data_IF_717122131146
#
_entry.id   IF_717122131146
#
_cell.length_a   1.000
_cell.length_b   1.000
_cell.length_c   1.000
_cell.angle_alpha   90.00
_cell.angle_beta   90.00
_cell.angle_gamma   90.00
#
_symmetry.space_group_name_H-M   'P 1'
#
loop_
_entity.id
_entity.type
_entity.pdbx_description
1 polymer ?
#
# COMPACT_ATOMS: atom_id res chain seq x y z
N UNK A 1 -18.76 -12.60 23.08
CA UNK A 1 -18.13 -13.46 24.18
C UNK A 1 -17.03 -13.66 24.15
N UNK A 2 -16.12 -13.23 25.61
CA UNK A 2 -14.88 -13.61 25.54
C UNK A 2 -14.84 -15.36 26.21
N UNK A 3 -14.53 -16.06 25.06
CA UNK A 3 -14.12 -17.05 26.03
C UNK A 3 -13.49 -17.30 26.75
N UNK A 4 -13.42 -17.93 28.05
CA UNK A 4 -12.78 -17.68 29.25
C UNK A 4 -11.72 -19.08 28.76
N UNK A 5 -10.39 -18.64 28.34
CA UNK A 5 -9.71 -20.30 28.21
C UNK A 5 -8.91 -20.42 29.06
N UNK A 6 -9.23 -22.03 29.41
CA UNK A 6 -8.56 -22.79 30.20
C UNK A 6 -7.71 -23.00 29.05
N UNK A 7 -6.05 -22.37 29.85
CA UNK A 7 -4.83 -22.99 29.36
C UNK A 7 -4.42 -24.46 29.73
N UNK A 8 -5.17 -24.90 30.55
CA UNK A 8 -4.64 -26.56 30.95
C UNK A 8 -5.38 -27.04 30.24
N UNK A 9 -6.78 -26.96 29.59
CA UNK A 9 -7.56 -27.87 28.98
C UNK A 9 -6.51 -27.86 27.16
N UNK A 10 -6.33 -26.20 27.17
CA UNK A 10 -5.96 -26.35 25.49
C UNK A 10 -4.80 -27.11 25.27
N UNK A 11 -3.20 -27.06 26.24
CA UNK A 11 -2.37 -27.59 26.54
C UNK A 11 -2.70 -29.03 26.83
N UNK A 12 -3.62 -29.54 26.81
CA UNK A 12 -4.29 -31.15 26.65
C UNK A 12 -4.54 -31.17 25.69
N UNK A 13 -5.08 -30.99 24.88
CA UNK A 13 -5.40 -30.69 23.32
C UNK A 13 -4.29 -30.93 22.59
N UNK A 14 -3.57 -30.04 22.73
CA UNK A 14 -2.16 -29.96 22.12
C UNK A 14 -1.28 -31.25 22.15
N UNK A 15 -1.14 -30.92 23.52
CA UNK A 15 0.17 -32.16 23.95
C UNK A 15 -0.07 -33.63 24.22
N UNK A 16 -1.77 -33.73 23.96
CA UNK A 16 -2.45 -35.36 24.70
C UNK A 16 -1.74 -35.54 26.20
N UNK A 17 -1.41 -36.71 26.62
CA UNK A 17 -0.56 -37.08 27.62
C UNK A 17 1.21 -36.96 27.71
N UNK A 18 1.17 -36.18 27.02
CA UNK A 18 2.39 -36.12 27.23
C UNK A 18 2.90 -35.28 28.80
N UNK A 19 4.21 -35.95 28.97
CA UNK A 19 5.20 -35.22 30.32
C UNK A 19 5.47 -33.87 30.17
N UNK A 20 5.37 -33.34 31.08
CA UNK A 20 6.36 -31.81 31.32
C UNK A 20 7.32 -31.89 30.78
N UNK A 21 8.37 -32.97 31.12
CA UNK A 21 9.90 -33.03 30.37
C UNK A 21 9.69 -33.60 28.59
N UNK A 22 8.76 -34.35 28.28
CA UNK A 22 8.46 -34.31 26.98
C UNK A 22 8.14 -32.67 26.15
N UNK A 23 7.10 -32.73 26.82
CA UNK A 23 6.94 -31.05 25.87
C UNK A 23 8.10 -30.54 26.06
N UNK A 24 8.51 -30.02 27.00
CA UNK A 24 10.05 -29.78 27.12
C UNK A 24 11.09 -29.68 25.62
N UNK A 25 11.00 -31.49 25.79
CA UNK A 25 11.89 -31.25 25.28
C UNK A 25 11.78 -31.18 23.59
N UNK A 26 10.30 -31.33 22.96
CA UNK A 26 9.72 -30.95 22.14
C UNK A 26 9.64 -29.82 21.26
N UNK A 27 9.58 -28.76 22.34
CA UNK A 27 9.25 -27.39 22.23
C UNK A 27 10.44 -26.71 22.45
N UNK A 28 11.60 -26.95 23.06
CA UNK A 28 12.46 -25.80 23.42
C UNK A 28 12.32 -25.16 24.85
N UNK A 29 11.03 -25.18 25.63
CA UNK A 29 10.75 -24.40 26.84
C UNK A 29 11.72 -25.18 27.75
N UNK A 30 11.53 -24.58 29.16
CA UNK A 30 12.28 -24.80 30.04
C UNK A 30 11.09 -25.42 30.83
N UNK A 31 10.92 -26.46 31.72
CA UNK A 31 10.25 -26.70 32.23
C UNK A 31 9.31 -26.05 33.47
N UNK A 32 10.08 -25.40 34.27
CA UNK A 32 10.08 -24.51 35.22
C UNK A 32 9.36 -23.26 34.80
N UNK A 33 9.45 -23.18 33.73
CA UNK A 33 8.46 -21.54 32.84
C UNK A 33 7.36 -22.76 32.72
N UNK A 34 6.53 -23.37 32.16
CA UNK A 34 5.77 -24.01 32.06
C UNK A 34 4.82 -24.58 32.66
N UNK A 35 5.50 -25.22 34.34
CA UNK A 35 4.99 -25.29 35.31
C UNK A 35 4.18 -24.05 35.94
N UNK A 36 5.38 -23.21 35.76
CA UNK A 36 5.16 -21.78 36.76
C UNK A 36 3.91 -21.19 36.00
N UNK A 37 3.67 -21.21 34.86
CA UNK A 37 2.54 -20.27 33.94
C UNK A 37 1.43 -21.47 33.83
N UNK A 38 1.34 -22.38 34.20
CA UNK A 38 0.01 -23.39 34.06
C UNK A 38 -0.37 -22.85 35.64
N UNK A 39 0.48 -22.77 36.46
CA UNK A 39 -0.04 -22.35 38.03
C UNK A 39 -0.49 -20.97 38.18
N UNK A 40 -0.12 -19.85 36.92
CA UNK A 40 -0.73 -18.87 37.12
C UNK A 40 -2.07 -18.74 36.20
N UNK A 41 -2.34 -19.96 35.51
CA UNK A 41 -3.16 -20.28 34.92
C UNK A 41 -3.63 -19.54 32.91
N UNK A 42 -2.15 -19.05 33.09
CA UNK A 42 -1.74 -18.17 31.97
C UNK A 42 -0.64 -18.62 30.79
N UNK A 43 -0.84 -18.71 30.11
CA UNK A 43 0.66 -18.82 28.95
C UNK A 43 1.00 -17.36 28.16
N UNK A 44 2.26 -16.58 27.96
CA UNK A 44 2.45 -15.44 27.32
C UNK A 44 2.64 -16.10 25.78
N UNK A 45 2.53 -15.20 25.23
CA UNK A 45 2.42 -15.31 23.80
C UNK A 45 3.86 -16.56 23.38
N UNK A 46 5.02 -15.99 23.76
CA UNK A 46 5.85 -16.79 23.41
C UNK A 46 6.09 -18.05 23.46
N UNK A 47 5.23 -18.59 24.77
CA UNK A 47 5.16 -20.00 25.21
C UNK A 47 4.07 -20.79 23.88
N UNK A 48 3.19 -20.08 24.08
CA UNK A 48 2.30 -20.78 22.81
C UNK A 48 2.17 -21.39 21.58
N UNK A 49 3.62 -20.03 21.01
CA UNK A 49 4.12 -19.78 19.90
C UNK A 49 5.06 -21.43 19.72
N UNK A 50 6.20 -21.43 20.94
CA UNK A 50 7.03 -22.40 20.89
C UNK A 50 6.37 -24.01 21.62
N UNK A 51 5.46 -23.88 22.08
CA UNK A 51 4.56 -25.14 22.18
C UNK A 51 3.84 -25.93 20.70
N UNK A 52 2.98 -24.35 19.84
CA UNK A 52 2.80 -25.06 18.77
C UNK A 52 3.89 -25.34 17.62
N UNK A 53 4.83 -24.98 17.79
CA UNK A 53 6.16 -25.00 16.59
C UNK A 53 6.70 -26.71 17.01
N UNK A 54 6.79 -26.80 18.31
CA UNK A 54 7.21 -27.87 19.17
C UNK A 54 6.13 -29.48 18.76
N UNK A 55 5.28 -29.07 18.95
CA UNK A 55 3.99 -30.00 18.24
C UNK A 55 3.34 -30.42 16.49
N UNK A 56 4.51 -29.22 16.14
CA UNK A 56 3.92 -29.33 14.56
C UNK A 56 2.31 -28.51 14.25
N UNK A 57 2.29 -27.96 15.53
CA UNK A 57 0.38 -26.88 15.43
C UNK A 57 0.91 -25.74 14.29
N UNK A 58 -0.47 -25.06 14.19
CA UNK A 58 -0.03 -23.59 13.59
C UNK A 58 -0.02 -22.58 14.70
N UNK A 59 1.32 -21.69 14.64
CA UNK A 59 1.15 -21.22 15.92
C UNK A 59 -0.33 -19.90 15.69
N UNK A 60 -0.73 -19.31 14.49
CA UNK A 60 -1.54 -18.67 14.52
C UNK A 60 -2.95 -19.30 14.70
N UNK A 61 -3.05 -20.38 14.61
CA UNK A 61 -4.19 -21.25 15.52
C UNK A 61 -4.12 -21.39 16.45
N UNK A 62 -3.15 -21.47 17.48
CA UNK A 62 -2.95 -21.54 18.93
C UNK A 62 -2.72 -19.94 19.27
N UNK A 63 -2.84 -18.78 18.83
CA UNK A 63 -3.18 -17.38 19.42
C UNK A 63 -4.54 -17.30 19.27
N UNK A 64 -5.24 -17.78 17.78
CA UNK A 64 -6.75 -17.58 18.16
C UNK A 64 -7.18 -18.29 19.36
N UNK A 65 -6.88 -19.40 19.46
CA UNK A 65 -7.37 -20.32 20.97
C UNK A 65 -7.16 -19.75 21.99
N UNK A 66 -6.27 -19.57 22.05
CA UNK A 66 -5.51 -19.01 23.37
C UNK A 66 -5.69 -17.39 23.40
N UNK A 67 -6.87 -16.46 22.80
CA UNK A 67 -7.06 -15.30 22.76
C UNK A 67 -6.14 -13.88 22.22
N UNK A 68 -5.30 -14.68 22.07
CA UNK A 68 -3.70 -13.44 21.44
C UNK A 68 -4.01 -12.71 20.02
N UNK A 69 -5.31 -13.36 19.23
CA UNK A 69 -5.35 -13.16 17.94
C UNK A 69 -6.78 -13.64 18.02
N UNK A 70 -7.38 -12.46 17.34
CA UNK A 70 -8.77 -13.03 16.34
C UNK A 70 -8.68 -13.20 15.08
N UNK A 71 -9.67 -14.16 14.93
CA UNK A 71 -9.41 -14.72 13.55
C UNK A 71 -9.83 -13.62 12.22
N UNK A 72 -10.74 -12.96 12.19
CA UNK A 72 -10.33 -11.89 11.55
C UNK A 72 -9.06 -10.65 11.29
N UNK A 73 -8.11 -11.27 12.49
CA UNK A 73 -6.35 -10.72 12.38
C UNK A 73 -5.61 -11.38 11.45
N UNK A 74 -6.05 -12.55 11.07
CA UNK A 74 -5.55 -13.63 10.02
C UNK A 74 -5.74 -13.71 9.05
N UNK A 75 -6.90 -13.16 8.10
CA UNK A 75 -7.39 -13.24 7.56
C UNK A 75 -6.28 -11.85 6.35
N UNK A 76 -5.17 -12.36 5.89
CA UNK A 76 -4.27 -12.05 4.99
C UNK A 76 -2.86 -12.03 5.38
N UNK A 77 -2.30 -12.97 4.37
CA UNK A 77 -1.08 -12.00 4.22
C UNK A 77 -0.83 -10.71 3.92
N UNK A 78 -0.29 -10.24 4.66
CA UNK A 78 -0.81 -8.37 4.40
C UNK A 78 -0.20 -7.97 2.83
N UNK A 79 -1.30 -7.48 1.82
CA UNK A 79 -1.32 -7.69 1.07
C UNK A 79 -0.50 -7.05 0.09
N UNK A 80 0.69 -6.07 0.44
CA UNK A 80 1.94 -5.40 -0.08
C UNK A 80 2.75 -6.95 -0.12
N UNK A 81 2.40 -7.98 1.06
CA UNK A 81 4.50 -8.86 1.09
C UNK A 81 3.58 -9.84 -0.04
N UNK A 82 2.13 -10.17 0.13
CA UNK A 82 1.80 -10.97 -1.21
C UNK A 82 1.84 -10.72 -2.54
N UNK A 83 1.31 -9.74 -2.98
CA UNK A 83 2.02 -8.94 -4.41
C UNK A 83 3.33 -8.91 -4.55
N UNK A 84 4.01 -8.51 -3.73
CA UNK A 84 5.37 -8.91 -3.68
C UNK A 84 5.98 -10.23 -4.26
N UNK A 85 5.33 -11.07 -3.59
CA UNK A 85 5.36 -12.77 -3.76
C UNK A 85 4.56 -13.52 -5.13
N UNK A 86 3.92 -12.53 -5.44
CA UNK A 86 3.16 -13.08 -6.60
C UNK A 86 4.22 -13.17 -7.94
N UNK A 87 4.05 -14.12 -8.92
CA UNK A 87 4.44 -14.16 -10.37
C UNK A 87 3.52 -13.39 -10.98
N UNK A 88 4.46 -12.92 -12.07
CA UNK A 88 3.64 -11.35 -13.26
C UNK A 88 2.45 -12.41 -14.04
N UNK A 89 2.32 -13.48 -13.82
CA UNK A 89 1.47 -14.07 -14.20
C UNK A 89 -0.03 -14.06 -13.41
N UNK A 90 0.51 -14.73 -12.42
CA UNK A 90 -0.67 -14.78 -11.28
C UNK A 90 -1.44 -13.53 -11.17
N UNK A 91 -0.19 -11.95 -11.05
CA UNK A 91 -1.13 -10.74 -10.98
C UNK A 91 -1.81 -10.63 -12.32
N UNK A 92 -1.50 -11.03 -13.42
CA UNK A 92 -2.10 -10.82 -14.81
C UNK A 92 -3.21 -11.21 -14.76
N UNK A 93 -3.50 -13.12 -14.24
CA UNK A 93 -4.67 -13.37 -13.78
C UNK A 93 -5.58 -13.31 -13.09
N UNK A 94 -5.07 -12.21 -12.09
CA UNK A 94 -5.98 -11.95 -11.21
C UNK A 94 -6.50 -10.32 -11.58
N UNK A 95 -5.87 -9.50 -12.85
CA UNK A 95 -6.09 -8.64 -13.02
C UNK A 95 -7.47 -8.76 -13.96
N UNK A 96 -7.03 -9.84 -14.53
CA UNK A 96 -8.12 -10.12 -15.95
C UNK A 96 -9.36 -11.35 -15.15
N UNK A 97 -9.55 -11.61 -14.23
CA UNK A 97 -9.88 -11.94 -13.28
C UNK A 97 -10.97 -10.78 -12.53
N UNK A 98 -10.54 -10.14 -12.20
CA UNK A 98 -11.09 -8.45 -11.41
C UNK A 98 -11.43 -8.04 -12.80
N UNK A 99 -11.14 -8.13 -14.36
CA UNK A 99 -11.38 -7.26 -15.46
C UNK A 99 -12.58 -7.70 -16.33
N UNK A 100 -12.79 -9.37 -15.97
CA UNK A 100 -14.17 -9.49 -16.96
C UNK A 100 -14.90 -10.62 -15.91
N UNK A 101 -16.55 -10.57 -16.11
CA UNK A 101 -16.95 -10.17 -17.04
C UNK A 101 -17.81 -9.05 -17.09
N UNK A 102 -18.12 -8.18 -16.06
CA UNK A 102 -18.48 -6.70 -16.10
C UNK A 102 -17.81 -5.57 -16.31
N UNK A 103 -16.44 -5.52 -16.91
CA UNK A 103 -15.37 -4.65 -16.71
C UNK A 103 -15.75 -4.29 -18.55
N UNK A 104 -16.11 -5.35 -19.37
CA UNK A 104 -15.95 -5.33 -20.53
C UNK A 104 -17.24 -4.48 -21.08
N UNK A 105 -17.84 -4.07 -20.28
CA UNK A 105 -19.49 -3.07 -19.90
C UNK A 105 -19.14 -1.92 -19.44
N UNK A 106 -17.80 -1.65 -18.49
CA UNK A 106 -17.40 -0.58 -18.46
C UNK A 106 -16.66 0.49 -18.87
N UNK A 107 -15.91 -0.32 -19.59
CA UNK A 107 -14.64 0.69 -20.60
C UNK A 107 -14.78 -0.26 -21.89
N UNK A 108 -15.23 -0.78 -22.48
CA UNK A 108 -15.50 -1.16 -23.53
C UNK A 108 -17.19 -0.90 -24.11
N UNK A 109 -17.21 -0.50 -25.55
CA UNK A 109 -18.31 -0.21 -26.29
C UNK A 109 -18.99 -1.77 -26.08
N UNK A 110 -20.73 -1.23 -25.88
CA UNK A 110 -21.50 -2.18 -25.30
C UNK A 110 -22.15 -2.79 -26.42
N UNK A 111 -21.43 -2.54 -27.95
CA UNK A 111 -21.63 -3.78 -29.17
C UNK A 111 -21.07 -4.80 -29.21
N UNK A 112 -19.54 -4.79 -28.41
CA UNK A 112 -19.14 -6.16 -28.58
C UNK A 112 -17.89 -5.88 -29.59
N UNK A 113 -17.51 -5.09 -30.08
CA UNK A 113 -16.25 -5.25 -31.43
C UNK A 113 -14.99 -4.79 -30.58
N UNK A 114 -14.49 -5.76 -30.61
CA UNK A 114 -12.69 -5.10 -29.89
C UNK A 114 -12.22 -4.28 -30.49
N UNK A 115 -11.65 -3.88 -29.14
CA UNK A 115 -11.07 -2.32 -29.58
C UNK A 115 -9.75 -2.48 -30.03
N UNK A 116 -9.58 -2.33 -31.63
CA UNK A 116 -8.00 -2.80 -32.37
C UNK A 116 -7.08 -1.80 -32.30
N UNK A 117 -6.34 -2.19 -31.34
CA UNK A 117 -5.19 -1.33 -30.42
C UNK A 117 -4.10 -1.07 -31.88
N UNK A 118 -4.05 -1.58 -33.10
CA UNK A 118 -3.32 -1.21 -34.07
C UNK A 118 -3.79 -0.20 -35.23
N UNK A 119 -5.06 0.13 -34.67
CA UNK A 119 -5.39 1.45 -35.26
C UNK A 119 -6.16 2.46 -34.63
N UNK A 120 -6.37 2.73 -33.59
CA UNK A 120 -6.90 3.67 -32.99
C UNK A 120 -5.65 5.01 -33.09
N UNK A 121 -6.00 5.95 -33.73
CA UNK A 121 -5.78 7.04 -33.49
C UNK A 121 -6.59 7.39 -32.27
N UNK A 122 -6.42 7.87 -31.08
CA UNK A 122 -6.81 7.76 -29.86
C UNK A 122 -7.40 8.60 -29.70
N UNK A 123 -8.76 8.23 -29.37
CA UNK A 123 -10.06 9.22 -29.28
C UNK A 123 -9.25 10.31 -28.34
N UNK A 124 -9.12 11.45 -28.92
CA UNK A 124 -8.73 12.88 -28.92
C UNK A 124 -9.88 13.57 -28.72
N UNK A 125 -10.75 12.59 -27.87
CA UNK A 125 -12.30 13.68 -27.85
C UNK A 125 -12.60 14.75 -26.99
N UNK A 126 -11.36 15.41 -27.24
CA UNK A 126 -11.02 16.99 -27.34
C UNK A 126 -10.16 17.76 -27.38
N UNK A 127 -9.71 17.38 -28.67
CA UNK A 127 -8.60 18.31 -30.22
C UNK A 127 -9.62 19.49 -30.20
N UNK A 128 -10.21 19.01 -31.11
CA UNK A 128 -11.03 20.04 -31.41
C UNK A 128 -11.58 21.07 -30.47
N UNK A 129 -12.52 20.35 -29.39
CA UNK A 129 -12.67 21.50 -28.43
C UNK A 129 -11.31 22.38 -27.41
N UNK A 130 -10.23 21.46 -27.27
CA UNK A 130 -8.75 22.64 -27.02
C UNK A 130 -8.82 23.45 -28.89
N UNK A 131 -8.93 23.24 -29.45
CA UNK A 131 -8.57 24.07 -30.66
C UNK A 131 -9.86 25.37 -30.76
N UNK A 132 -10.77 24.68 -30.33
CA UNK A 132 -12.12 25.65 -30.21
C UNK A 132 -12.30 26.43 -28.84
N UNK A 133 -11.21 26.42 -27.95
CA UNK A 133 -11.18 27.90 -26.86
C UNK A 133 -10.92 29.19 -28.10
N UNK A 134 -11.93 29.59 -28.36
CA UNK A 134 -12.01 30.91 -29.11
C UNK A 134 -12.63 31.86 -28.31
N UNK A 135 -11.87 31.47 -26.68
CA UNK A 135 -11.68 32.30 -25.72
C UNK A 135 -10.47 33.34 -26.87
N UNK A 136 -10.78 34.02 -27.60
CA UNK A 136 -9.70 34.68 -28.09
C UNK A 136 -9.07 34.87 -26.57
N UNK A 137 -7.82 35.10 -26.49
CA UNK A 137 -6.87 36.02 -25.80
C UNK A 137 -7.04 37.60 -25.71
N UNK A 138 -7.46 38.03 -24.48
CA UNK A 138 -8.23 39.62 -24.54
C UNK A 138 -7.17 40.05 -25.46
N UNK A 139 -8.11 40.47 -26.52
CA UNK A 139 -7.64 40.72 -27.60
C UNK A 139 -5.84 41.48 -27.47
N UNK A 140 -5.04 41.36 -27.50
CA UNK A 140 -3.61 41.90 -27.37
C UNK A 140 -3.72 42.69 -28.57
N UNK A 141 -3.50 44.04 -27.77
CA UNK A 141 -3.98 45.52 -28.83
C UNK A 141 -2.98 45.66 -29.69
N UNK A 142 -1.98 44.37 -30.63
CA UNK A 142 -0.66 44.70 -31.23
C UNK A 142 -1.40 44.73 -32.27
N UNK A 143 -1.42 45.65 -32.99
CA UNK A 143 -1.58 45.92 -34.45
C UNK A 143 -0.42 45.29 -35.62
N UNK A 144 0.20 44.38 -35.44
CA UNK A 144 1.36 43.69 -35.79
C UNK A 144 2.26 44.97 -36.61
N UNK A 145 2.33 46.23 -35.87
CA UNK A 145 3.30 47.22 -36.47
C UNK A 145 4.61 46.46 -35.75
N UNK A 146 6.12 46.70 -36.33
CA UNK A 146 7.09 46.01 -35.71
C UNK A 146 7.48 47.97 -35.69
N UNK A 147 7.27 48.00 -34.23
CA UNK A 147 8.21 49.53 -33.79
C UNK A 147 9.51 49.41 -33.74
N UNK A 148 10.61 50.27 -33.87
CA UNK A 148 11.68 50.52 -33.61
C UNK A 148 11.83 49.94 -31.70
N UNK A 149 12.72 49.08 -31.15
CA UNK A 149 12.82 48.92 -29.35
C UNK A 149 13.15 50.31 -29.24
N UNK A 150 12.33 50.63 -27.98
CA UNK A 150 12.06 51.41 -27.06
C UNK A 150 13.06 50.53 -26.12
N UNK A 151 13.44 51.33 -25.43
CA UNK A 151 14.72 51.10 -24.42
C UNK A 151 13.61 51.51 -22.91
N UNK A 152 13.15 52.38 -23.43
CA UNK A 152 12.62 52.65 -22.21
C UNK A 152 11.39 52.69 -21.15
N UNK A 153 11.06 51.58 -22.37
CA UNK A 153 9.65 50.53 -21.87
C UNK A 153 10.30 49.66 -20.66
N UNK A 154 9.59 49.57 -20.05
CA UNK A 154 10.01 48.03 -18.82
C UNK A 154 9.47 46.88 -19.95
N UNK A 155 10.53 45.71 -19.81
CA UNK A 155 10.98 44.75 -20.43
C UNK A 155 10.53 43.48 -19.43
N UNK A 156 9.61 42.26 -19.77
CA UNK A 156 9.33 41.28 -18.66
C UNK A 156 10.77 40.38 -18.79
N UNK A 157 12.26 41.08 -18.69
CA UNK A 157 13.21 40.33 -18.16
C UNK A 157 13.86 41.41 -17.12
N UNK A 158 13.13 42.61 -17.19
CA UNK A 158 13.80 43.78 -16.13
C UNK A 158 13.52 43.47 -14.61
N UNK A 159 12.18 42.46 -14.75
CA UNK A 159 11.29 42.68 -13.93
C UNK A 159 11.31 41.34 -13.01
N UNK A 160 12.66 40.59 -12.80
CA UNK A 160 13.47 39.64 -11.64
C UNK A 160 13.99 40.48 -10.88
N UNK A 161 13.63 40.17 -9.19
CA UNK A 161 14.64 41.04 -8.42
C UNK A 161 15.69 41.01 -8.62
N UNK A 162 16.32 42.77 -8.09
CA UNK A 162 18.28 42.20 -8.02
C UNK A 162 18.40 41.51 -7.15
N UNK A 163 18.71 40.08 -7.67
CA UNK A 163 19.34 39.35 -6.17
C UNK A 163 20.25 39.82 -5.05
N UNK A 164 20.99 40.48 -6.12
CA UNK A 164 21.93 41.21 -4.89
C UNK A 164 21.40 41.75 -3.72
N UNK A 165 20.84 42.96 -4.42
CA UNK A 165 20.01 43.32 -3.27
C UNK A 165 19.13 42.90 -2.54
N UNK A 166 17.99 42.06 -2.88
CA UNK A 166 17.84 40.90 -1.81
C UNK A 166 18.73 39.87 -0.73
N UNK A 167 20.16 39.93 -1.24
CA UNK A 167 20.80 39.26 -0.81
C UNK A 167 21.65 39.96 0.68
N UNK A 168 21.65 41.40 0.08
CA UNK A 168 22.26 42.37 1.44
C UNK A 168 20.74 42.61 2.57
N UNK A 169 19.93 42.66 1.85
CA UNK A 169 18.71 42.98 2.72
C UNK A 169 18.66 41.64 3.99
N UNK A 170 18.72 40.72 3.55
CA UNK A 170 19.02 39.39 4.18
C UNK A 170 20.68 39.00 4.60
N UNK A 171 20.89 39.93 4.48
CA UNK A 171 22.30 40.14 5.42
C UNK A 171 23.76 39.24 4.62
N UNK A 172 23.50 38.98 3.64
CA UNK A 172 24.32 37.99 2.74
C UNK A 172 24.90 38.72 1.57
N UNK A 173 26.45 38.28 1.77
CA UNK A 173 27.37 38.87 0.60
C UNK A 173 26.80 38.55 -0.85
N UNK A 174 26.87 39.68 -1.79
CA UNK A 174 26.81 39.80 -3.10
C UNK A 174 26.92 39.21 -3.80
N UNK A 175 26.34 38.51 -5.00
CA UNK A 175 27.36 37.34 -6.28
C UNK A 175 28.53 38.30 -6.98
N UNK A 176 29.34 37.89 -6.96
CA UNK A 176 30.43 38.69 -8.26
C UNK A 176 29.86 38.17 -9.65
#
# INVERSE_FOLDING_TARGET
>A
MRNSTDFTAWLKELAGDDTQKAISQKSGVKESTLSRQLSRGTFRPEMVIALCRGYNHSPVTGLIQTGYLNEWETDGVGIPFALRKASNQQLLDEIMRRSDPEALYLFGDPTGEAIDYENVDAPVTNLDAHRSNTQSAPADTHDGTVTEWDEAEPNAADSSPDENEERIKRGEDPID
#
